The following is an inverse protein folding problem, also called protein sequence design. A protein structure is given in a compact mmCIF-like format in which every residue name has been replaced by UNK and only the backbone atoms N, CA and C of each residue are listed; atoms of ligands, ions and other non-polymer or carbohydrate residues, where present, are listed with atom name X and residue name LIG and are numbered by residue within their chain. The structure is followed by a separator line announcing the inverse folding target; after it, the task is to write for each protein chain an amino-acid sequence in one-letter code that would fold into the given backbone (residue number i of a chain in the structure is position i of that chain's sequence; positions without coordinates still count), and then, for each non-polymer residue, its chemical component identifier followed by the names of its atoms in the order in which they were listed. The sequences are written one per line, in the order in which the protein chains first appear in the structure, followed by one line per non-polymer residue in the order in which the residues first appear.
data_IF_337210239733
#
_entry.id   IF_337210239733
#
_cell.length_a   1.000
_cell.length_b   1.000
_cell.length_c   1.000
_cell.angle_alpha   90.00
_cell.angle_beta   90.00
_cell.angle_gamma   90.00
#
_symmetry.space_group_name_H-M   'P 1'
#
loop_
_entity.id
_entity.type
_entity.pdbx_description
1 polymer ?
#
# COMPACT_ATOMS: atom_id res chain seq x y z
N UNK A 1 -14.70 -17.46 5.67
CA UNK A 1 -13.47 -18.29 5.55
C UNK A 1 -14.51 -19.56 4.36
N UNK A 2 -14.34 -18.94 3.01
CA UNK A 2 -15.02 -20.05 2.10
C UNK A 2 -13.65 -20.61 1.54
N UNK A 3 -13.62 -21.94 1.33
CA UNK A 3 -12.96 -22.35 0.85
C UNK A 3 -13.39 -23.18 -0.30
N UNK A 4 -12.90 -23.04 -1.78
CA UNK A 4 -13.52 -24.11 -2.55
C UNK A 4 -12.69 -24.87 -2.84
N UNK A 5 -12.83 -26.49 -3.10
CA UNK A 5 -12.05 -27.85 -2.91
C UNK A 5 -12.70 -28.25 -4.34
N UNK A 6 -11.78 -28.22 -5.16
CA UNK A 6 -11.87 -29.12 -6.86
C UNK A 6 -11.06 -30.38 -6.90
N UNK A 7 -11.72 -31.26 -6.75
CA UNK A 7 -11.03 -32.68 -6.72
C UNK A 7 -11.16 -33.10 -8.21
N UNK A 8 -10.11 -33.98 -8.29
CA UNK A 8 -9.69 -34.90 -9.80
C UNK A 8 -9.66 -33.95 -10.86
N UNK A 9 -8.76 -32.62 -10.89
CA UNK A 9 -8.90 -32.06 -12.18
C UNK A 9 -7.40 -32.59 -12.53
N UNK A 10 -7.54 -32.23 -13.74
CA UNK A 10 -6.38 -32.86 -14.64
C UNK A 10 -5.81 -31.91 -14.61
N UNK A 11 -3.62 -32.59 -14.82
CA UNK A 11 -3.07 -31.55 -14.39
C UNK A 11 -2.91 -30.46 -16.12
N UNK A 12 -3.67 -30.87 -17.41
CA UNK A 12 -3.75 -29.84 -18.43
C UNK A 12 -4.81 -29.07 -18.12
N UNK A 13 -5.53 -29.21 -17.61
CA UNK A 13 -6.52 -27.85 -17.39
C UNK A 13 -6.58 -26.59 -16.39
N UNK A 14 -4.82 -26.88 -15.42
CA UNK A 14 -4.42 -26.18 -14.90
C UNK A 14 -3.60 -24.76 -15.39
N UNK A 15 -3.47 -23.71 -14.66
CA UNK A 15 -2.54 -22.86 -15.19
C UNK A 15 -1.12 -22.98 -15.97
N UNK A 16 -0.29 -22.36 -16.69
CA UNK A 16 1.17 -22.87 -16.95
C UNK A 16 1.73 -23.07 -15.50
N UNK A 17 1.91 -21.97 -15.00
CA UNK A 17 2.50 -21.53 -13.97
C UNK A 17 2.46 -22.23 -13.00
N UNK A 18 1.47 -23.26 -12.87
CA UNK A 18 1.01 -24.02 -11.61
C UNK A 18 1.68 -25.56 -12.42
N UNK A 19 1.65 -25.80 -13.44
CA UNK A 19 1.87 -27.26 -14.53
C UNK A 19 3.07 -26.84 -14.12
N UNK A 20 4.08 -25.75 -14.34
CA UNK A 20 5.66 -26.12 -14.50
C UNK A 20 6.02 -26.56 -12.89
N UNK A 21 5.19 -26.11 -11.95
CA UNK A 21 5.42 -26.40 -10.34
C UNK A 21 5.48 -28.19 -10.11
N UNK A 22 4.57 -28.49 -10.72
CA UNK A 22 3.91 -29.92 -10.68
C UNK A 22 4.64 -30.98 -10.99
N UNK A 23 5.99 -30.45 -12.27
CA UNK A 23 6.28 -31.42 -12.80
C UNK A 23 5.74 -32.07 -13.95
N UNK A 24 6.48 -33.12 -15.07
CA UNK A 24 5.66 -33.85 -16.15
C UNK A 24 4.81 -34.78 -15.94
N UNK A 25 4.40 -34.47 -15.02
CA UNK A 25 2.84 -35.73 -14.72
C UNK A 25 1.42 -34.85 -15.55
N UNK A 26 1.85 -35.10 -16.82
CA UNK A 26 0.73 -34.93 -17.60
C UNK A 26 -0.84 -35.20 -17.54
N UNK A 27 -0.79 -36.45 -17.12
CA UNK A 27 -2.13 -37.47 -17.18
C UNK A 27 -2.50 -37.75 -15.75
N UNK A 28 -1.74 -36.75 -14.69
CA UNK A 28 -1.84 -36.78 -13.29
C UNK A 28 -3.12 -36.02 -12.71
N UNK A 29 -3.87 -36.25 -11.58
CA UNK A 29 -5.70 -35.70 -11.40
C UNK A 29 -4.86 -35.12 -10.05
N UNK A 30 -5.27 -34.25 -9.63
CA UNK A 30 -4.77 -33.16 -8.58
C UNK A 30 -6.17 -32.52 -7.91
N UNK A 31 -5.68 -32.45 -6.72
CA UNK A 31 -6.87 -31.58 -5.67
C UNK A 31 -6.79 -30.09 -5.86
N UNK A 32 -7.20 -28.81 -6.12
CA UNK A 32 -7.15 -27.50 -6.13
C UNK A 32 -7.82 -27.06 -4.94
N UNK A 33 -7.50 -26.33 -3.93
CA UNK A 33 -7.85 -25.79 -2.57
C UNK A 33 -7.78 -24.25 -2.97
N UNK A 34 -9.02 -23.69 -3.38
CA UNK A 34 -8.89 -22.26 -2.87
C UNK A 34 -9.19 -21.32 -2.25
N UNK A 35 -8.54 -20.39 -1.88
CA UNK A 35 -8.89 -19.50 -0.26
C UNK A 35 -8.83 -18.00 -0.79
N UNK A 36 -9.91 -17.45 -0.82
CA UNK A 36 -9.64 -16.04 -0.59
C UNK A 36 -9.47 -15.65 0.58
N UNK A 37 -7.91 -15.13 0.26
CA UNK A 37 -7.08 -14.64 1.19
C UNK A 37 -8.10 -13.54 1.47
N UNK A 38 -8.43 -13.43 3.30
CA UNK A 38 -8.73 -12.53 3.79
C UNK A 38 -8.05 -11.14 3.44
N UNK A 39 -8.52 -10.50 2.46
CA UNK A 39 -8.22 -8.92 2.52
C UNK A 39 -7.61 -8.03 3.31
N UNK A 40 -6.04 -8.24 3.90
CA UNK A 40 -5.94 -7.72 5.32
C UNK A 40 -6.45 -6.32 5.34
N UNK A 41 -7.71 -6.96 6.73
CA UNK A 41 -8.33 -5.13 7.05
C UNK A 41 -7.79 -4.17 6.62
N UNK A 42 -8.24 -3.24 5.48
CA UNK A 42 -7.42 -1.96 5.47
C UNK A 42 -6.93 -1.12 7.10
N UNK A 43 -6.13 -1.46 7.20
CA UNK A 43 -5.67 -0.90 8.72
C UNK A 43 -6.21 0.22 9.11
N UNK A 44 -7.32 0.06 9.39
CA UNK A 44 -8.46 1.44 9.59
C UNK A 44 -7.34 2.47 10.17
N UNK A 45 -7.47 3.13 9.76
CA UNK A 45 -6.35 4.74 10.06
C UNK A 45 -6.07 5.50 11.68
N UNK A 46 -7.07 4.37 12.18
CA UNK A 46 -7.28 4.14 13.58
C UNK A 46 -6.06 4.04 14.24
N UNK A 47 -5.48 2.22 13.87
CA UNK A 47 -4.44 2.01 13.91
C UNK A 47 -3.04 2.60 14.50
N UNK A 48 -3.16 3.70 12.79
CA UNK A 48 -2.04 4.67 13.16
C UNK A 48 -1.90 5.65 13.76
N UNK A 49 -3.02 5.77 14.35
CA UNK A 49 -3.30 7.36 14.84
C UNK A 49 -2.64 7.66 16.07
N UNK A 50 -2.33 6.23 16.80
CA UNK A 50 -1.94 6.14 17.93
C UNK A 50 0.12 6.10 17.49
N UNK A 51 0.34 5.89 16.39
CA UNK A 51 1.84 5.96 16.81
C UNK A 51 2.26 7.08 16.54
N UNK A 52 3.39 7.23 17.90
CA UNK A 52 3.92 9.09 17.82
C UNK A 52 4.31 9.24 16.60
N UNK A 53 5.36 8.88 15.82
CA UNK A 53 5.51 8.96 14.21
C UNK A 53 4.49 9.91 13.60
N UNK A 54 3.33 9.60 13.64
CA UNK A 54 1.98 9.76 12.45
C UNK A 54 1.30 11.08 13.26
N UNK A 55 1.63 11.56 14.70
CA UNK A 55 0.97 12.54 15.49
C UNK A 55 1.86 13.46 15.52
N UNK A 56 3.13 13.67 14.86
CA UNK A 56 4.45 14.74 15.36
C UNK A 56 4.10 16.39 14.96
N UNK A 57 3.39 16.36 13.32
CA UNK A 57 2.83 17.06 12.42
C UNK A 57 1.03 17.80 12.91
N UNK A 58 0.68 17.22 13.63
CA UNK A 58 -0.51 17.67 14.30
C UNK A 58 -1.11 18.66 15.31
N UNK A 59 -0.04 19.16 15.30
CA UNK A 59 -0.18 20.15 16.58
C UNK A 59 0.79 21.48 15.57
N UNK A 60 1.09 21.62 14.15
CA UNK A 60 1.95 22.46 13.39
C UNK A 60 0.96 23.00 12.87
N UNK A 61 -0.03 24.27 13.94
CA UNK A 61 -0.45 25.15 12.90
C UNK A 61 -0.01 25.60 11.68
N UNK A 62 1.15 25.94 11.15
CA UNK A 62 1.53 26.11 10.41
C UNK A 62 1.05 25.29 8.75
N UNK A 63 1.24 24.13 9.42
CA UNK A 63 0.17 23.10 8.44
C UNK A 63 -1.00 23.00 7.76
N UNK A 64 -1.85 23.55 8.64
CA UNK A 64 -3.23 24.24 8.29
C UNK A 64 -3.45 24.64 6.60
N UNK A 65 -2.24 25.90 6.46
CA UNK A 65 -2.13 26.03 5.24
C UNK A 65 -0.82 25.67 4.46
N UNK A 66 -1.07 24.99 3.93
CA UNK A 66 0.51 23.90 2.90
C UNK A 66 1.03 25.22 1.65
N UNK A 67 -0.34 25.70 1.03
CA UNK A 67 0.38 26.43 0.01
C UNK A 67 0.73 27.39 0.76
N UNK A 68 0.84 28.29 1.71
CA UNK A 68 1.09 29.32 2.08
C UNK A 68 2.88 28.63 2.93
N UNK A 69 2.54 27.56 3.39
CA UNK A 69 4.10 27.10 4.07
C UNK A 69 5.12 26.87 2.73
N UNK A 70 4.73 26.20 1.93
CA UNK A 70 5.36 26.28 0.60
C UNK A 70 5.81 27.06 -0.08
N UNK A 71 4.99 28.56 -0.07
CA UNK A 71 5.39 29.89 -0.52
C UNK A 71 6.68 30.55 -0.13
N UNK A 72 6.28 30.41 1.13
CA UNK A 72 7.07 30.86 2.34
C UNK A 72 8.59 30.04 1.98
N UNK A 73 8.92 29.19 2.35
CA UNK A 73 9.90 28.50 2.09
C UNK A 73 10.97 29.04 0.74
N UNK A 74 10.04 29.34 -0.43
CA UNK A 74 10.22 29.55 -1.96
C UNK A 74 10.75 31.01 -1.63
N UNK A 75 10.66 31.39 -0.75
CA UNK A 75 10.62 33.48 -0.73
C UNK A 75 12.33 33.44 -0.70
N UNK A 76 12.69 34.30 -1.46
CA UNK A 76 13.97 35.05 -1.54
C UNK A 76 14.05 35.15 0.19
N UNK A 77 15.36 35.40 0.89
CA UNK A 77 15.91 36.01 2.62
C UNK A 77 15.77 37.41 1.88
N UNK A 78 15.85 37.97 0.99
CA UNK A 78 16.45 39.11 1.06
C UNK A 78 15.46 39.70 -0.31
N UNK A 79 15.10 40.61 -0.11
CA UNK A 79 14.26 41.58 -0.92
C UNK A 79 15.14 42.53 -1.93
N UNK A 80 14.46 42.82 -3.36
CA UNK A 80 15.47 43.24 -4.23
C UNK A 80 16.19 44.63 -3.60
N UNK A 81 15.67 45.22 -2.67
CA UNK A 81 16.49 46.56 -1.77
C UNK A 81 17.73 45.83 -1.08
N UNK A 82 17.52 44.82 -0.98
CA UNK A 82 18.84 44.26 0.17
C UNK A 82 18.21 44.07 1.56
N UNK A 83 17.10 44.68 1.74
CA UNK A 83 16.23 44.30 3.04
C UNK A 83 16.29 42.51 3.58
N UNK A 84 16.11 42.30 4.49
CA UNK A 84 15.68 41.00 5.28
C UNK A 84 13.92 40.74 4.75
N UNK A 85 14.03 39.59 4.00
CA UNK A 85 11.95 39.03 3.83
C UNK A 85 11.96 38.52 5.48
N UNK A 86 10.70 39.04 5.81
CA UNK A 86 10.10 38.73 6.82
C UNK A 86 8.99 38.06 6.61
N UNK A 87 8.92 37.40 5.37
CA UNK A 87 7.93 36.57 5.46
C UNK A 87 7.45 34.78 5.54
#
# INVERSE_FOLDING_TARGET
MNAIVIEHVPVAELPQAWRDKLGQAADARVTVRIEAEQAAEEQTNAEFADDPLFGMWRDREDMADVAGYIRRIRAPRFNADGSRNES
#
